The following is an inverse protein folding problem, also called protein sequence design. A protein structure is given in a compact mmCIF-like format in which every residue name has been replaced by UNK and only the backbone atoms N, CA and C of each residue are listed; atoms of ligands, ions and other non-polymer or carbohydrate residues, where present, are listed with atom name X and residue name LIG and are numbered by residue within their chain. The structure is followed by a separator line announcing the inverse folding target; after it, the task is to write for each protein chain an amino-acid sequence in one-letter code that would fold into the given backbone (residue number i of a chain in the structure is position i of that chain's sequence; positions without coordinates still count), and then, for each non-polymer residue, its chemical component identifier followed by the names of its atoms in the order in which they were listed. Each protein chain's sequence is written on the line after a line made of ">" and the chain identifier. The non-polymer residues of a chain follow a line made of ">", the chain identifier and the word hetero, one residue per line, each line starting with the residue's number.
data_IF_216836326481
#
_entry.id   IF_216836326481
#
_cell.length_a   1.000
_cell.length_b   1.000
_cell.length_c   1.000
_cell.angle_alpha   90.00
_cell.angle_beta   90.00
_cell.angle_gamma   90.00
#
_symmetry.space_group_name_H-M   'P 1'
#
loop_
_entity.id
_entity.type
_entity.pdbx_description
1 polymer ?
#
# COMPACT_ATOMS: atom_id res chain seq x y z
N UNK A 1 -9.55 52.83 5.58
CA UNK A 1 -8.25 52.82 4.40
C UNK A 1 -8.43 51.84 4.16
N UNK A 2 -8.79 51.83 2.62
CA UNK A 2 -9.31 51.20 1.37
C UNK A 2 -7.78 50.33 1.49
N UNK A 3 -8.30 48.69 1.22
CA UNK A 3 -7.41 47.45 1.20
C UNK A 3 -6.78 47.32 0.02
N UNK A 4 -5.48 47.80 0.20
CA UNK A 4 -4.43 47.44 -1.47
C UNK A 4 -5.20 45.96 -1.82
N UNK A 5 -5.96 45.32 -2.83
CA UNK A 5 -5.98 44.27 -2.86
C UNK A 5 -4.57 44.14 -4.43
N UNK A 6 -4.01 44.70 -5.16
CA UNK A 6 -2.96 44.89 -6.08
C UNK A 6 -1.89 44.40 -4.55
N UNK A 7 -1.30 44.63 -3.57
CA UNK A 7 -0.36 44.50 -3.13
C UNK A 7 -0.57 42.70 -2.98
N UNK A 8 -1.99 42.65 -2.17
CA UNK A 8 -2.52 41.76 -1.64
C UNK A 8 -2.44 40.09 -2.39
N UNK A 9 -2.92 40.90 -3.77
CA UNK A 9 -2.73 40.01 -4.87
C UNK A 9 -1.18 39.27 -5.50
N UNK A 10 -0.23 40.72 -5.76
CA UNK A 10 0.69 40.26 -5.20
C UNK A 10 1.91 39.39 -4.13
N UNK A 11 1.19 39.53 -2.93
CA UNK A 11 1.86 38.84 -1.87
C UNK A 11 1.00 37.43 -2.17
N UNK A 12 -0.15 37.40 -2.29
CA UNK A 12 -0.23 35.49 -2.52
C UNK A 12 0.02 35.26 -3.65
N UNK A 13 0.64 35.82 -4.62
CA UNK A 13 1.70 35.37 -5.71
C UNK A 13 2.89 35.13 -5.22
N UNK A 14 3.76 35.72 -4.60
CA UNK A 14 4.79 35.99 -3.90
C UNK A 14 5.18 34.68 -3.03
N UNK A 15 3.63 34.09 -2.08
CA UNK A 15 3.34 33.26 -1.44
C UNK A 15 3.44 32.11 -1.98
N UNK A 16 2.98 32.12 -3.35
CA UNK A 16 2.47 30.84 -4.70
C UNK A 16 4.00 30.57 -4.66
N UNK A 17 5.37 31.64 -4.86
CA UNK A 17 6.36 31.44 -5.49
C UNK A 17 7.41 30.33 -4.87
N UNK A 18 6.86 30.06 -3.30
CA UNK A 18 7.41 28.86 -2.46
C UNK A 18 6.81 27.58 -2.96
N UNK A 19 7.79 26.41 -3.83
CA UNK A 19 7.19 25.25 -4.14
C UNK A 19 7.08 24.23 -3.65
N UNK A 20 6.47 24.91 -2.40
CA UNK A 20 6.12 23.63 -1.42
C UNK A 20 4.66 23.64 -1.36
N UNK A 21 4.22 22.36 -1.71
CA UNK A 21 2.71 22.12 -2.15
C UNK A 21 1.70 22.24 -0.84
N UNK A 22 2.33 21.74 0.06
CA UNK A 22 1.99 21.86 1.51
C UNK A 22 2.51 22.62 2.60
N UNK A 23 2.04 22.95 2.60
CA UNK A 23 3.26 24.50 3.24
C UNK A 23 3.00 24.95 4.88
N UNK A 24 4.29 24.48 5.73
CA UNK A 24 4.28 24.48 7.44
C UNK A 24 3.70 26.12 7.45
N UNK A 25 3.19 26.11 8.84
CA UNK A 25 2.73 27.20 9.28
C UNK A 25 3.67 28.12 9.88
N UNK A 26 3.77 29.46 9.56
CA UNK A 26 5.18 30.18 10.48
C UNK A 26 4.69 30.59 11.74
N UNK A 27 5.97 30.49 12.95
CA UNK A 27 5.19 30.16 14.37
C UNK A 27 4.72 29.49 14.41
N UNK A 28 4.23 28.44 14.04
CA UNK A 28 3.52 27.11 14.39
C UNK A 28 4.58 26.24 14.34
N UNK A 29 4.18 24.89 15.43
CA UNK A 29 5.09 23.07 15.20
C UNK A 29 4.03 22.25 14.69
N UNK A 30 4.31 21.81 13.57
CA UNK A 30 3.03 20.90 12.98
C UNK A 30 3.67 19.32 13.24
N UNK A 31 2.54 18.50 14.30
CA UNK A 31 3.34 17.53 14.59
C UNK A 31 2.83 16.75 13.37
N UNK A 32 3.66 15.51 12.22
CA UNK A 32 3.24 15.44 10.99
C UNK A 32 3.57 13.37 11.21
N UNK A 33 2.58 12.62 10.43
CA UNK A 33 3.37 11.01 10.27
C UNK A 33 3.70 11.23 8.61
N UNK A 34 4.99 10.21 8.64
CA UNK A 34 5.63 10.43 7.13
C UNK A 34 4.84 8.40 6.87
N UNK A 35 4.37 8.78 5.61
CA UNK A 35 4.09 8.11 5.13
C UNK A 35 4.85 6.56 4.76
N UNK A 36 4.64 5.52 4.40
CA UNK A 36 5.76 4.40 3.57
C UNK A 36 5.81 4.99 2.12
N UNK A 37 6.56 3.86 1.62
CA UNK A 37 6.86 3.34 0.24
C UNK A 37 5.38 3.48 -0.85
N UNK A 38 5.19 4.74 -1.37
CA UNK A 38 3.85 3.89 -2.73
C UNK A 38 4.05 3.00 -3.29
N UNK A 39 4.95 2.65 -3.61
CA UNK A 39 5.07 1.00 -4.66
C UNK A 39 5.67 0.58 -3.71
N UNK A 40 4.98 -0.08 -2.66
CA UNK A 40 6.19 -1.04 -1.53
C UNK A 40 6.71 -2.32 -2.57
N UNK A 41 6.09 -2.63 -3.79
CA UNK A 41 6.88 -3.72 -4.98
C UNK A 41 7.93 -3.29 -5.92
N UNK A 42 8.11 -1.66 -5.62
CA UNK A 42 8.98 -0.91 -6.65
C UNK A 42 9.96 -1.79 -6.60
N UNK A 43 11.41 -2.20 -7.85
CA UNK A 43 12.34 -2.83 -7.55
C UNK A 43 13.21 -2.02 -8.36
N UNK A 44 13.28 -0.27 -8.37
CA UNK A 44 14.14 0.41 -9.59
C UNK A 44 15.32 1.14 -8.01
N UNK A 45 16.10 0.59 -8.35
CA UNK A 45 17.53 1.08 -7.48
C UNK A 45 17.07 2.60 -6.64
N UNK A 46 16.80 3.53 -7.51
CA UNK A 46 16.80 4.81 -6.92
C UNK A 46 15.45 5.14 -6.26
N UNK A 47 14.73 4.11 -6.33
CA UNK A 47 13.19 4.27 -5.13
C UNK A 47 12.91 3.05 -4.51
N UNK A 48 13.62 1.89 -4.82
CA UNK A 48 13.42 0.41 -3.86
C UNK A 48 13.19 0.81 -2.44
N UNK A 49 12.10 0.18 -1.74
CA UNK A 49 11.66 0.69 -0.37
C UNK A 49 12.19 2.04 -0.02
N UNK A 50 12.37 3.27 -0.76
CA UNK A 50 12.08 4.30 0.04
C UNK A 50 10.55 5.24 0.19
N UNK A 51 10.24 6.00 1.39
CA UNK A 51 9.66 6.41 1.32
C UNK A 51 9.26 7.88 0.88
N UNK A 52 10.63 8.79 -0.27
CA UNK A 52 10.21 9.44 -1.07
C UNK A 52 11.03 9.51 -2.28
N UNK A 53 11.04 10.57 -3.05
CA UNK A 53 10.90 10.50 -3.97
C UNK A 53 11.99 11.82 -4.38
N UNK A 54 13.27 11.52 -4.56
CA UNK A 54 13.96 12.74 -5.63
C UNK A 54 13.40 13.15 -6.72
N UNK A 55 13.44 14.70 -7.21
CA UNK A 55 12.95 15.47 -8.36
C UNK A 55 13.35 16.22 -8.80
N UNK A 56 13.91 17.08 -9.57
CA UNK A 56 14.62 18.27 -10.51
C UNK A 56 13.27 19.15 -10.73
N UNK A 57 13.44 20.32 -10.61
CA UNK A 57 12.26 21.01 -10.76
C UNK A 57 13.11 22.42 -11.52
N UNK A 58 12.25 23.17 -12.20
CA UNK A 58 12.70 25.19 -12.29
C UNK A 58 11.81 25.29 -12.09
N UNK A 59 12.39 26.52 -11.86
CA UNK A 59 11.15 27.83 -11.02
C UNK A 59 10.99 29.09 -12.04
N UNK A 60 9.88 29.58 -11.77
CA UNK A 60 9.90 30.57 -12.28
C UNK A 60 10.00 30.63 -14.19
N UNK A 61 9.20 30.06 -15.20
CA UNK A 61 9.67 29.58 -16.26
C UNK A 61 9.06 30.52 -16.95
N UNK A 62 7.68 31.17 -16.70
CA UNK A 62 6.68 32.04 -17.10
C UNK A 62 5.51 32.82 -16.32
N UNK A 63 4.61 33.45 -16.62
CA UNK A 63 3.02 33.52 -16.18
C UNK A 63 2.22 32.30 -15.96
N UNK A 64 2.45 31.92 -17.19
CA UNK A 64 1.45 30.54 -17.53
C UNK A 64 2.25 28.93 -16.62
N UNK A 65 3.48 29.00 -16.71
CA UNK A 65 4.30 27.75 -16.07
C UNK A 65 5.23 28.34 -15.32
N UNK A 66 4.83 28.04 -13.90
CA UNK A 66 5.35 28.68 -12.62
C UNK A 66 6.53 27.59 -12.20
N UNK A 67 6.38 26.20 -12.59
CA UNK A 67 7.46 25.57 -12.41
C UNK A 67 7.15 24.18 -13.28
N UNK A 68 7.97 23.48 -13.86
CA UNK A 68 8.34 22.61 -14.48
C UNK A 68 9.40 21.28 -13.71
N UNK A 69 8.82 19.90 -14.14
CA UNK A 69 10.04 19.04 -13.86
C UNK A 69 11.03 19.37 -14.91
N UNK A 70 12.91 19.19 -14.72
CA UNK A 70 13.53 19.18 -15.17
C UNK A 70 13.73 17.88 -16.05
N UNK A 71 13.88 18.70 -17.68
CA UNK A 71 13.63 17.51 -18.42
C UNK A 71 14.95 16.64 -18.60
N UNK A 72 16.16 16.94 -18.58
CA UNK A 72 17.70 16.11 -18.01
C UNK A 72 17.36 15.39 -17.16
N UNK A 73 17.48 13.75 -18.07
CA UNK A 73 17.61 12.91 -17.88
C UNK A 73 18.44 12.47 -16.96
N UNK A 74 20.31 12.68 -17.34
CA UNK A 74 20.83 12.71 -16.39
C UNK A 74 21.07 13.14 -14.67
N UNK A 75 20.51 14.25 -14.30
CA UNK A 75 19.99 15.26 -13.48
C UNK A 75 18.86 14.64 -12.80
N UNK A 76 17.84 14.09 -13.56
CA UNK A 76 16.54 14.07 -13.26
C UNK A 76 16.43 12.14 -13.35
N UNK A 77 16.77 11.41 -12.79
CA UNK A 77 16.46 9.69 -13.23
C UNK A 77 15.35 9.00 -12.74
N UNK A 78 14.24 9.96 -12.19
CA UNK A 78 13.51 9.75 -12.06
C UNK A 78 12.32 9.46 -12.95
N UNK A 79 12.80 10.39 -14.20
CA UNK A 79 11.90 10.40 -15.56
C UNK A 79 11.90 9.38 -16.12
N UNK A 80 13.19 8.48 -16.24
CA UNK A 80 12.83 7.40 -16.99
C UNK A 80 12.69 6.21 -15.96
N UNK A 81 12.21 5.90 -14.89
CA UNK A 81 11.32 5.24 -13.99
C UNK A 81 10.28 4.64 -14.84
N UNK A 82 9.69 3.08 -14.25
CA UNK A 82 8.46 2.85 -15.33
C UNK A 82 7.70 3.21 -14.93
N UNK A 83 7.17 3.72 -13.46
CA UNK A 83 6.22 4.02 -13.24
C UNK A 83 5.86 5.57 -13.51
N UNK A 84 6.88 6.28 -13.86
CA UNK A 84 6.24 7.75 -14.15
C UNK A 84 6.24 7.44 -15.72
N UNK A 85 6.56 6.77 -16.10
CA UNK A 85 6.86 6.68 -17.59
C UNK A 85 5.30 6.43 -18.30
N UNK A 86 4.57 4.99 -17.02
CA UNK A 86 3.23 4.27 -17.59
C UNK A 86 2.70 5.93 -16.97
N UNK A 87 2.48 6.46 -15.97
CA UNK A 87 1.52 7.31 -15.73
C UNK A 87 1.68 8.51 -16.90
N UNK A 88 2.93 8.76 -17.38
CA UNK A 88 2.90 10.26 -18.03
C UNK A 88 1.85 9.43 -19.37
N UNK A 89 2.02 8.36 -19.72
CA UNK A 89 1.29 7.87 -21.28
C UNK A 89 -0.54 7.28 -20.63
N UNK A 90 -0.41 7.85 -19.67
CA UNK A 90 -1.99 7.45 -19.16
C UNK A 90 -2.85 8.73 -19.47
N UNK A 91 -2.22 9.80 -19.06
CA UNK A 91 -2.75 11.22 -19.27
C UNK A 91 -3.80 10.76 -20.35
N UNK A 92 -4.32 11.94 -20.56
CA UNK A 92 -5.48 12.48 -21.04
C UNK A 92 -4.84 13.23 -22.42
N UNK A 93 -3.84 14.06 -21.82
CA UNK A 93 -2.95 14.36 -22.96
C UNK A 93 -1.53 14.33 -22.62
N UNK A 94 -1.14 13.07 -23.30
CA UNK A 94 1.00 12.81 -22.58
C UNK A 94 1.53 13.71 -23.33
N UNK A 95 2.81 14.03 -22.50
CA UNK A 95 3.53 15.15 -22.91
C UNK A 95 4.87 14.19 -23.79
N UNK A 96 4.79 15.20 -25.00
CA UNK A 96 5.61 14.98 -25.77
C UNK A 96 7.16 15.31 -25.30
N UNK A 97 8.20 14.10 -24.87
CA UNK A 97 9.03 14.58 -24.09
C UNK A 97 10.03 14.15 -25.10
N UNK A 98 11.47 14.88 -25.41
CA UNK A 98 12.33 14.60 -25.97
C UNK A 98 13.35 14.62 -25.00
N UNK A 99 13.73 13.43 -24.23
CA UNK A 99 15.31 13.16 -23.41
C UNK A 99 16.42 13.24 -23.97
N UNK A 100 16.73 13.19 -25.04
CA UNK A 100 17.79 13.16 -25.71
C UNK A 100 18.27 14.55 -25.87
N UNK A 101 17.34 15.27 -26.28
CA UNK A 101 17.17 17.02 -26.83
C UNK A 101 17.91 17.29 -25.89
N UNK A 102 17.77 16.76 -24.09
CA UNK A 102 18.32 17.81 -23.12
C UNK A 102 16.64 18.80 -22.63
N UNK A 103 16.95 19.15 -21.35
CA UNK A 103 16.45 20.15 -20.86
C UNK A 103 16.43 21.85 -21.53
N UNK A 104 14.98 22.27 -22.06
CA UNK A 104 15.06 23.33 -22.66
C UNK A 104 15.65 24.24 -21.69
N UNK A 105 15.24 24.25 -20.60
CA UNK A 105 15.06 25.19 -19.30
C UNK A 105 16.91 25.45 -19.11
N UNK A 106 17.43 24.35 -18.78
CA UNK A 106 18.82 23.78 -18.59
C UNK A 106 19.81 24.58 -19.84
N UNK A 107 19.33 24.43 -21.06
CA UNK A 107 19.86 25.09 -22.43
C UNK A 107 20.22 26.57 -22.51
N UNK A 108 19.23 27.21 -21.64
CA UNK A 108 19.14 28.68 -21.83
C UNK A 108 19.53 29.40 -21.00
N UNK A 109 19.73 28.66 -19.63
CA UNK A 109 20.44 29.18 -18.33
C UNK A 109 21.92 30.11 -18.91
N UNK A 110 22.74 29.51 -19.77
CA UNK A 110 23.91 30.47 -19.93
C UNK A 110 23.90 31.56 -20.24
N UNK A 111 22.69 32.09 -21.42
CA UNK A 111 22.25 33.03 -21.75
C UNK A 111 21.66 34.06 -21.26
N UNK A 112 20.72 33.18 -19.86
CA UNK A 112 20.26 34.29 -19.28
C UNK A 112 21.22 34.97 -17.95
N UNK A 113 20.69 36.28 -17.82
CA UNK A 113 21.31 36.90 -16.63
C UNK A 113 21.49 36.16 -15.13
N UNK A 114 22.46 36.46 -14.69
CA UNK A 114 22.74 35.66 -12.96
C UNK A 114 21.48 36.28 -12.29
N UNK A 115 20.60 37.18 -12.09
CA UNK A 115 19.23 37.08 -11.57
C UNK A 115 18.54 35.75 -11.61
N UNK A 116 18.09 35.89 -13.03
CA UNK A 116 17.27 35.38 -14.09
C UNK A 116 17.76 33.58 -13.74
N UNK A 117 18.69 33.26 -14.04
CA UNK A 117 18.99 32.61 -13.68
C UNK A 117 19.39 31.50 -12.64
N UNK A 118 20.20 32.67 -11.91
CA UNK A 118 19.62 32.03 -10.24
C UNK A 118 17.84 31.52 -9.76
N UNK A 119 17.13 31.92 -10.22
CA UNK A 119 15.81 32.00 -9.30
C UNK A 119 15.06 30.34 -10.41
N UNK A 120 15.74 30.18 -11.72
CA UNK A 120 15.40 29.00 -12.75
C UNK A 120 16.39 28.14 -12.58
N UNK A 121 17.68 28.05 -12.10
CA UNK A 121 18.59 26.95 -11.74
C UNK A 121 17.72 25.82 -11.55
N UNK A 122 17.39 24.65 -12.10
CA UNK A 122 17.00 23.01 -11.35
C UNK A 122 17.30 22.86 -10.51
N UNK A 123 15.86 23.29 -9.27
CA UNK A 123 16.53 22.46 -7.71
C UNK A 123 16.03 21.36 -7.58
N UNK A 124 17.04 20.81 -6.59
CA UNK A 124 16.78 19.38 -6.69
C UNK A 124 15.22 19.44 -5.00
N UNK A 125 14.19 18.56 -5.37
CA UNK A 125 13.05 18.75 -4.51
C UNK A 125 13.07 17.07 -3.93
N UNK A 126 12.91 17.06 -2.79
CA UNK A 126 11.97 15.83 -1.88
C UNK A 126 10.48 15.92 -1.68
N UNK A 127 9.77 14.47 -2.85
CA UNK A 127 8.47 14.71 -2.30
C UNK A 127 8.24 13.85 -1.31
N UNK A 128 7.33 13.80 -0.43
CA UNK A 128 7.18 12.66 0.65
C UNK A 128 5.87 12.82 0.89
N UNK A 129 5.03 11.75 0.92
CA UNK A 129 3.43 11.58 1.52
C UNK A 129 3.81 11.70 2.74
N UNK A 130 2.86 12.85 3.38
CA UNK A 130 2.56 13.49 4.88
C UNK A 130 1.11 13.37 5.53
N UNK A 131 0.99 13.03 6.47
CA UNK A 131 -0.51 13.59 7.32
C UNK A 131 0.01 13.85 8.64
N UNK A 132 -1.34 15.69 8.21
CA UNK A 132 -0.81 16.63 9.03
C UNK A 132 -1.61 15.96 10.60
N UNK A 133 -0.93 15.95 12.10
CA UNK A 133 -1.72 15.00 13.21
C UNK A 133 -2.12 15.93 14.17
N UNK A 134 -1.73 16.97 13.84
CA UNK A 134 -1.93 18.29 14.82
C UNK A 134 -0.93 19.58 14.75
N UNK A 135 -1.14 20.56 14.89
CA UNK A 135 -0.03 21.79 15.27
C UNK A 135 -0.80 22.85 16.88
N UNK A 136 0.68 22.75 17.25
CA UNK A 136 0.59 23.49 18.10
C UNK A 136 0.95 25.24 18.15
N UNK A 137 1.14 26.26 19.06
CA UNK A 137 1.84 27.45 18.94
C UNK A 137 3.11 27.16 20.25
N UNK A 138 4.24 27.57 19.61
CA UNK A 138 5.29 27.52 20.13
C UNK A 138 5.41 27.56 21.55
N UNK A 139 4.54 28.24 21.98
CA UNK A 139 4.47 28.50 23.75
C UNK A 139 3.67 27.74 24.17
N UNK A 140 2.80 26.71 23.24
CA UNK A 140 1.83 26.07 24.54
C UNK A 140 2.43 24.06 24.47
N UNK A 141 2.44 23.95 25.59
CA UNK A 141 2.60 22.75 25.52
C UNK A 141 2.47 21.32 25.09
N UNK A 142 1.07 21.88 24.49
CA UNK A 142 -0.16 20.17 24.10
C UNK A 142 -0.23 20.77 22.60
N UNK A 143 -0.22 19.73 21.64
CA UNK A 143 -0.97 19.82 20.31
C UNK A 143 -2.04 19.98 20.15
N UNK A 144 -2.65 20.95 19.40
CA UNK A 144 -4.08 20.92 18.81
C UNK A 144 -4.31 19.55 17.80
N UNK A 145 -4.95 18.85 18.02
CA UNK A 145 -5.06 17.49 17.08
C UNK A 145 -6.07 17.83 16.27
N UNK A 146 -5.70 17.55 14.94
CA UNK A 146 -6.82 17.31 13.93
C UNK A 146 -7.59 17.01 14.01
N UNK A 147 -9.00 17.39 13.86
CA UNK A 147 -10.15 16.31 13.69
C UNK A 147 -10.54 15.18 12.52
N UNK A 148 -9.67 15.86 11.70
CA UNK A 148 -9.53 14.98 10.52
C UNK A 148 -8.31 15.33 9.87
N UNK A 149 -7.14 14.48 10.24
CA UNK A 149 -5.93 14.77 9.20
C UNK A 149 -6.18 13.99 7.98
N UNK A 150 -5.59 14.97 7.41
CA UNK A 150 -5.65 14.59 5.65
C UNK A 150 -4.41 14.55 4.91
N UNK A 151 -4.41 13.34 4.41
CA UNK A 151 -2.84 12.76 3.47
C UNK A 151 -3.08 13.95 2.72
N UNK A 152 -1.86 14.57 2.39
CA UNK A 152 -1.22 15.36 1.67
C UNK A 152 0.23 14.87 1.22
N UNK A 153 0.58 15.82 -0.15
CA UNK A 153 2.07 15.62 -0.48
C UNK A 153 3.33 16.46 -0.15
N UNK A 154 3.93 16.46 0.63
CA UNK A 154 5.21 17.61 0.38
C UNK A 154 6.41 17.28 -0.13
N UNK A 155 6.49 18.85 -1.17
CA UNK A 155 7.50 18.90 -1.96
C UNK A 155 8.24 20.57 -1.20
N UNK A 156 9.45 19.71 -0.98
CA UNK A 156 10.68 21.06 -0.28
C UNK A 156 11.72 20.18 -1.07
N UNK A 157 12.90 21.17 0.30
CA UNK A 157 14.23 21.42 -0.19
C UNK A 157 15.01 20.71 1.34
N UNK A 158 16.12 20.35 0.57
CA UNK A 158 17.43 19.37 1.51
C UNK A 158 17.29 19.42 2.88
N UNK A 159 16.85 20.49 3.27
CA UNK A 159 17.13 20.98 4.97
C UNK A 159 15.81 20.24 5.77
N UNK A 160 14.76 20.24 5.17
CA UNK A 160 13.48 19.24 5.99
C UNK A 160 13.81 17.94 5.62
N UNK A 161 14.04 17.55 4.19
CA UNK A 161 14.70 16.09 4.00
C UNK A 161 15.51 15.60 4.97
N UNK A 162 16.66 16.19 5.45
CA UNK A 162 17.36 15.56 5.68
C UNK A 162 17.38 15.72 7.45
N UNK A 163 16.24 16.42 8.13
CA UNK A 163 15.41 16.31 9.24
C UNK A 163 14.88 14.96 9.36
N UNK A 164 14.35 14.99 8.36
CA UNK A 164 13.10 13.95 8.36
C UNK A 164 14.03 12.67 8.21
N UNK A 165 15.44 12.43 7.09
CA UNK A 165 16.23 11.18 7.55
C UNK A 165 17.11 11.19 8.68
N UNK A 166 16.93 11.80 9.24
CA UNK A 166 17.71 11.98 10.81
C UNK A 166 16.38 11.37 11.71
N UNK A 167 14.90 11.24 11.44
CA UNK A 167 13.87 10.89 12.22
C UNK A 167 14.25 9.65 11.97
N UNK A 168 14.46 9.60 10.73
CA UNK A 168 14.33 7.48 10.33
C UNK A 168 15.58 6.78 10.66
N UNK A 169 16.73 7.56 11.16
CA UNK A 169 18.24 6.42 11.53
C UNK A 169 18.10 5.88 12.27
N UNK A 170 17.53 5.23 13.30
CA UNK A 170 17.14 4.56 14.42
C UNK A 170 15.78 3.41 14.22
N UNK A 171 14.58 4.19 13.58
CA UNK A 171 13.81 3.15 14.07
C UNK A 171 12.51 4.16 12.21
N UNK A 172 11.40 2.67 11.68
CA UNK A 172 10.88 3.05 10.70
C UNK A 172 9.67 3.63 11.19
N UNK A 173 9.74 5.49 10.91
CA UNK A 173 8.84 6.10 11.20
C UNK A 173 7.57 6.17 10.32
N UNK A 174 7.52 5.56 9.22
CA UNK A 174 6.83 4.76 8.66
C UNK A 174 5.70 3.88 8.35
N UNK A 175 5.88 3.40 9.58
CA UNK A 175 5.03 2.31 10.58
C UNK A 175 4.02 2.44 10.69
N UNK A 176 2.69 2.27 10.41
CA UNK A 176 0.92 2.87 11.02
C UNK A 176 0.80 2.25 12.29
N UNK A 177 1.20 1.17 12.73
CA UNK A 177 0.62 0.41 13.72
C UNK A 177 1.96 0.50 14.96
N UNK A 178 3.16 1.62 14.81
CA UNK A 178 4.23 1.83 15.40
C UNK A 178 4.22 2.82 15.05
N UNK A 179 3.44 4.36 14.72
CA UNK A 179 3.56 5.39 14.15
C UNK A 179 4.65 6.15 15.19
N UNK A 180 5.49 6.74 14.56
CA UNK A 180 6.61 8.25 15.03
C UNK A 180 6.02 9.32 14.12
N UNK A 181 6.13 10.30 15.62
CA UNK A 181 5.36 11.66 14.55
C UNK A 181 6.77 12.48 14.81
N UNK A 182 6.97 13.21 13.45
CA UNK A 182 7.98 14.13 13.46
C UNK A 182 7.19 15.69 13.92
N UNK A 183 7.57 16.36 14.60
CA UNK A 183 7.39 17.93 14.81
C UNK A 183 8.41 18.73 14.02
N UNK A 184 7.57 19.73 13.27
CA UNK A 184 8.29 20.44 12.06
C UNK A 184 7.60 22.11 12.49
N UNK A 185 8.82 22.73 12.92
CA UNK A 185 8.44 24.67 13.19
C UNK A 185 9.20 25.12 11.77
N UNK A 186 8.76 25.75 11.56
CA UNK A 186 8.84 26.96 10.94
C UNK A 186 9.18 28.03 11.09
N UNK A 187 10.29 28.58 11.07
CA UNK A 187 10.52 30.28 11.49
C UNK A 187 11.01 31.13 10.35
N UNK A 188 10.41 32.65 10.27
CA UNK A 188 11.12 33.33 9.02
C UNK A 188 10.09 33.30 8.40
N UNK A 189 9.67 34.88 7.76
CA UNK A 189 8.79 35.27 6.68
C UNK A 189 9.58 35.28 5.74
N UNK A 190 9.78 34.72 4.60
CA UNK A 190 10.41 35.11 3.38
C UNK A 190 11.69 33.79 2.41
N UNK A 191 11.60 34.22 1.34
CA UNK A 191 12.43 33.28 0.50
C UNK A 191 13.68 33.07 0.76
N UNK A 192 13.99 33.47 1.39
CA UNK A 192 16.12 33.45 2.18
C UNK A 192 16.05 33.57 3.46
N UNK A 193 14.75 34.17 4.27
CA UNK A 193 15.16 33.61 5.64
C UNK A 193 14.40 32.59 6.53
N UNK A 194 13.41 31.69 5.58
CA UNK A 194 12.67 30.61 6.79
C UNK A 194 14.14 29.76 7.00
N UNK A 195 13.71 29.56 7.96
CA UNK A 195 14.34 28.19 9.04
C UNK A 195 13.34 27.47 9.19
N UNK A 196 14.01 25.86 8.81
CA UNK A 196 13.28 24.60 9.69
C UNK A 196 13.97 23.84 10.74
N UNK A 197 13.15 23.57 11.49
CA UNK A 197 13.48 22.97 12.61
C UNK A 197 13.03 21.61 12.86
N UNK A 198 13.49 20.70 12.97
CA UNK A 198 12.48 19.28 12.58
C UNK A 198 13.12 18.46 14.02
N UNK A 199 12.41 17.65 14.84
CA UNK A 199 12.22 17.14 15.91
C UNK A 199 11.77 15.95 15.61
N UNK A 200 12.07 14.82 16.13
CA UNK A 200 11.39 13.82 16.54
C UNK A 200 10.43 14.08 18.01
N UNK A 201 8.77 13.28 17.88
CA UNK A 201 8.05 13.63 18.86
C UNK A 201 8.53 12.78 19.97
N UNK A 202 8.97 13.58 21.05
CA UNK A 202 9.36 12.36 22.50
C UNK A 202 8.61 11.45 22.68
N UNK A 203 7.09 12.02 22.85
CA UNK A 203 6.14 10.64 23.36
C UNK A 203 5.96 9.79 22.73
N UNK A 204 5.99 9.99 21.25
CA UNK A 204 5.79 8.81 20.55
C UNK A 204 6.90 8.09 20.43
N UNK A 205 8.41 8.88 20.62
CA UNK A 205 9.54 7.58 20.56
C UNK A 205 9.64 6.48 21.93
N UNK A 206 9.02 7.28 22.65
CA UNK A 206 8.49 6.16 24.26
C UNK A 206 7.67 5.57 24.21
N UNK A 207 6.35 5.94 23.52
CA UNK A 207 5.31 4.77 23.81
C UNK A 207 5.26 5.29 21.88
N UNK A 208 5.14 4.14 20.91
CA UNK A 208 4.63 4.38 19.45
C UNK A 208 3.54 4.41 19.44
N UNK A 209 2.54 5.29 18.82
CA UNK A 209 1.07 5.49 18.31
C UNK A 209 0.94 4.35 17.68
N UNK A 210 -0.45 4.06 17.83
CA UNK A 210 -0.90 2.85 16.76
C UNK A 210 -2.25 3.98 15.97
N UNK A 211 -1.71 4.30 14.57
CA UNK A 211 -3.05 5.03 14.09
C UNK A 211 -4.41 4.71 13.75
N UNK A 212 -5.37 5.37 13.72
CA UNK A 212 -6.76 4.52 14.01
C UNK A 212 -7.04 4.21 12.64
N UNK A 213 -8.11 3.01 12.38
CA UNK A 213 -8.03 2.53 10.84
C UNK A 213 -8.36 2.79 9.96
N UNK A 214 -9.42 4.25 10.45
CA UNK A 214 -9.92 5.18 9.55
C UNK A 214 -8.58 5.95 8.66
N UNK A 215 -7.93 6.26 9.73
CA UNK A 215 -6.69 7.20 8.78
C UNK A 215 -5.76 6.21 8.52
N UNK A 216 -5.58 5.16 8.97
CA UNK A 216 -4.41 4.23 7.96
C UNK A 216 -4.97 3.51 6.31
N UNK A 217 -6.58 3.62 6.59
CA UNK A 217 -7.09 3.28 5.20
C UNK A 217 -6.95 4.54 4.55
N UNK A 218 -7.34 5.99 5.12
CA UNK A 218 -7.57 6.93 4.09
C UNK A 218 -5.95 7.42 3.91
N UNK A 219 -4.77 7.13 4.58
CA UNK A 219 -3.64 7.45 4.08
C UNK A 219 -3.47 6.29 2.68
N UNK A 220 -3.35 4.84 2.82
CA UNK A 220 -3.17 3.75 1.77
C UNK A 220 -4.14 4.27 0.36
N UNK A 221 -5.03 4.58 0.87
CA UNK A 221 -6.09 5.00 -0.08
C UNK A 221 -4.97 6.43 -1.02
N UNK A 222 -5.03 6.99 -0.17
CA UNK A 222 -4.44 8.52 -0.78
C UNK A 222 -2.84 8.29 -1.30
N UNK A 223 -2.20 7.32 -0.79
CA UNK A 223 -0.96 7.01 -1.38
C UNK A 223 -0.89 5.95 -2.78
N UNK A 224 -2.46 5.53 -3.32
CA UNK A 224 -2.51 4.74 -4.67
C UNK A 224 -3.03 6.22 -5.88
N UNK A 225 -3.77 7.15 -5.01
CA UNK A 225 -4.36 8.71 -5.88
C UNK A 225 -3.35 10.30 -5.84
N UNK A 226 -3.62 10.71 -4.84
CA UNK A 226 -2.86 12.12 -4.85
C UNK A 226 -2.11 12.69 -3.67
N UNK A 227 -1.90 11.12 -3.47
CA UNK A 227 -0.56 11.00 -2.23
C UNK A 227 0.79 10.75 -3.46
N UNK A 228 0.36 9.67 -4.39
CA UNK A 228 0.95 8.51 -5.18
C UNK A 228 2.66 9.80 -5.66
N UNK A 229 3.28 9.72 -5.02
CA UNK A 229 4.75 10.37 -5.61
C UNK A 229 4.88 9.86 -6.86
N UNK A 230 4.89 9.40 -8.12
CA UNK A 230 5.35 8.70 -9.10
C UNK A 230 4.45 9.85 -10.31
N UNK A 231 3.33 9.38 -9.27
CA UNK A 231 1.78 10.13 -10.44
C UNK A 231 1.95 11.46 -10.35
N UNK A 232 2.14 11.72 -9.10
CA UNK A 232 2.72 13.90 -8.98
C UNK A 232 3.97 13.68 -9.71
N UNK A 233 4.88 13.19 -10.02
CA UNK A 233 6.23 13.36 -11.02
C UNK A 233 5.59 13.84 -12.41
N UNK A 234 5.22 12.96 -12.82
CA UNK A 234 3.85 12.41 -14.85
C UNK A 234 3.24 13.68 -15.03
N UNK A 235 2.31 13.81 -13.25
CA UNK A 235 1.59 15.17 -13.37
C UNK A 235 1.99 16.08 -13.85
N UNK A 236 3.12 16.47 -13.55
CA UNK A 236 4.22 17.95 -13.48
C UNK A 236 5.12 18.10 -14.54
N UNK A 237 5.30 16.72 -15.27
CA UNK A 237 6.01 16.69 -16.34
C UNK A 237 5.57 17.97 -17.87
N UNK A 238 5.90 18.71 -18.28
CA UNK A 238 5.73 19.38 -19.43
C UNK A 238 6.06 18.78 -20.41
N UNK A 239 5.79 18.99 -21.69
CA UNK A 239 6.50 18.61 -23.14
C UNK A 239 7.50 19.46 -23.35
N UNK A 240 7.93 19.31 -24.14
CA UNK A 240 9.29 20.24 -24.33
C UNK A 240 9.12 21.39 -24.98
N UNK A 241 8.11 21.43 -25.83
CA UNK A 241 7.30 22.85 -26.73
C UNK A 241 6.50 23.53 -25.71
N UNK A 242 6.29 22.77 -24.91
CA UNK A 242 5.51 23.91 -23.57
C UNK A 242 6.57 24.64 -22.80
N UNK A 243 7.57 24.37 -22.53
CA UNK A 243 8.49 24.44 -21.92
C UNK A 243 8.91 25.86 -22.65
N UNK A 244 9.59 25.17 -24.17
CA UNK A 244 10.28 26.34 -25.00
C UNK A 244 9.30 27.43 -25.11
N UNK A 245 7.88 27.62 -24.71
CA UNK A 245 7.01 28.33 -25.72
C UNK A 245 6.59 29.36 -23.92
N UNK A 246 6.76 28.57 -22.84
CA UNK A 246 6.70 29.57 -21.71
C UNK A 246 8.13 30.28 -21.42
N UNK A 247 9.26 29.45 -21.54
CA UNK A 247 10.15 30.59 -21.55
C UNK A 247 10.54 31.19 -23.04
N UNK A 248 9.95 31.36 -24.01
CA UNK A 248 9.94 32.36 -25.07
C UNK A 248 8.44 33.86 -24.52
N UNK A 249 8.06 33.60 -23.65
CA UNK A 249 6.69 34.46 -23.26
C UNK A 249 5.21 34.09 -24.28
N UNK A 250 5.43 33.02 -24.79
CA UNK A 250 4.01 32.38 -25.69
C UNK A 250 3.14 32.30 -24.85
N UNK A 251 2.17 33.12 -24.67
CA UNK A 251 1.00 32.58 -23.93
C UNK A 251 0.35 31.16 -24.39
N UNK A 252 0.67 30.00 -23.31
CA UNK A 252 0.29 29.15 -23.76
C UNK A 252 -1.18 28.37 -23.60
N UNK A 253 -2.18 28.24 -24.38
CA UNK A 253 -3.35 28.01 -24.74
C UNK A 253 -3.73 27.33 -23.32
N UNK A 254 -4.68 27.45 -22.25
CA UNK A 254 -5.10 26.48 -21.78
C UNK A 254 -6.22 25.78 -21.93
N UNK A 255 -5.01 24.48 -21.99
CA UNK A 255 -6.33 23.26 -22.35
C UNK A 255 -7.44 23.30 -21.22
N UNK A 256 -8.94 23.66 -22.48
CA UNK A 256 -9.70 23.42 -21.59
C UNK A 256 -9.82 22.31 -20.55
N UNK A 257 -9.26 22.66 -20.05
CA UNK A 257 -9.42 21.42 -18.46
C UNK A 257 -10.95 21.28 -17.95
N UNK A 258 -11.54 20.21 -18.91
CA UNK A 258 -12.67 19.74 -18.62
C UNK A 258 -12.73 19.58 -16.95
N UNK A 259 -13.49 20.33 -16.46
CA UNK A 259 -13.57 20.44 -15.08
C UNK A 259 -14.42 18.96 -14.79
N UNK A 260 -13.69 17.94 -13.70
CA UNK A 260 -14.41 16.45 -13.74
C UNK A 260 -15.72 16.74 -13.20
N UNK A 261 -16.50 16.50 -14.30
CA UNK A 261 -17.67 16.12 -14.30
C UNK A 261 -18.24 15.98 -12.70
N UNK A 262 -18.84 16.70 -11.75
CA UNK A 262 -18.63 16.57 -10.45
C UNK A 262 -19.42 14.70 -10.19
N UNK A 263 -18.59 14.08 -9.79
CA UNK A 263 -18.82 12.48 -9.82
C UNK A 263 -20.02 12.58 -9.02
N UNK A 264 -21.66 12.36 -9.00
CA UNK A 264 -22.59 12.40 -8.50
C UNK A 264 -22.45 11.66 -7.18
N UNK A 265 -22.27 11.95 -6.25
CA UNK A 265 -22.41 11.30 -5.06
C UNK A 265 -23.62 10.13 -5.08
N UNK A 266 -23.32 9.43 -4.79
CA UNK A 266 -24.48 7.91 -5.17
C UNK A 266 -25.55 8.53 -4.13
N UNK A 267 -26.64 8.20 -4.56
CA UNK A 267 -27.71 8.80 -4.46
C UNK A 267 -28.00 7.41 -2.90
N UNK A 268 -27.56 7.29 -2.43
CA UNK A 268 -28.25 6.20 -1.19
C UNK A 268 -29.81 6.74 -0.78
N UNK A 269 -30.41 6.12 -0.98
CA UNK A 269 -32.06 6.78 -0.99
C UNK A 269 -32.55 7.38 0.38
N UNK A 270 -33.31 8.79 0.19
CA UNK A 270 -33.73 8.55 1.56
C UNK A 270 -34.98 7.89 2.58
N UNK A 271 -34.99 6.83 1.73
CA UNK A 271 -36.30 5.68 2.43
C UNK A 271 -35.40 4.64 3.15
N UNK A 272 -34.34 4.34 3.68
CA UNK A 272 -33.60 3.63 5.05
C UNK A 272 -34.26 4.07 6.65
N UNK A 273 -35.60 3.53 6.58
CA UNK A 273 -36.01 3.73 8.38
C UNK A 273 -34.75 3.56 9.00
N UNK A 274 -33.65 3.69 9.48
CA UNK A 274 -33.14 3.58 10.54
C UNK A 274 -33.56 3.75 11.97
N UNK A 275 -33.98 2.87 12.98
CA UNK A 275 -34.08 2.99 14.07
C UNK A 275 -33.93 4.21 14.93
N UNK A 276 -34.47 5.10 15.83
CA UNK A 276 -34.50 6.32 16.86
C UNK A 276 -33.95 5.38 17.76
N UNK A 277 -32.45 5.63 18.09
CA UNK A 277 -31.77 5.44 19.31
C UNK A 277 -30.47 4.69 19.32
N UNK A 278 -29.94 4.19 17.85
CA UNK A 278 -28.61 3.44 18.12
C UNK A 278 -27.60 4.64 17.53
N UNK A 279 -26.85 4.86 18.22
CA UNK A 279 -25.67 5.17 17.85
C UNK A 279 -24.76 4.90 16.13
N UNK A 280 -24.79 5.44 15.43
CA UNK A 280 -24.48 5.10 14.04
C UNK A 280 -22.67 4.34 14.30
N UNK A 281 -22.30 3.20 14.22
CA UNK A 281 -20.99 3.10 14.11
C UNK A 281 -20.82 3.82 12.98
N UNK A 282 -19.32 4.55 13.98
CA UNK A 282 -18.84 5.23 13.18
C UNK A 282 -17.89 4.59 12.29
N UNK A 283 -18.05 4.51 10.43
CA UNK A 283 -17.59 3.86 9.45
C UNK A 283 -16.51 3.56 9.62
N UNK A 284 -15.55 2.09 10.10
CA UNK A 284 -14.46 1.80 10.31
C UNK A 284 -14.36 1.21 8.83
N UNK A 285 -13.47 1.63 7.73
CA UNK A 285 -13.38 2.26 5.97
C UNK A 285 -12.49 0.91 5.68
N UNK A 286 -12.55 -0.11 6.62
CA UNK A 286 -11.36 -1.21 6.50
C UNK A 286 -11.65 -2.03 4.92
N UNK A 287 -11.02 -2.03 4.12
CA UNK A 287 -11.00 -3.15 3.60
C UNK A 287 -11.24 -4.78 3.74
N UNK A 288 -12.03 -5.52 3.50
CA UNK A 288 -11.99 -7.31 4.28
C UNK A 288 -11.33 -7.42 4.66
N UNK A 289 -10.13 -7.33 3.81
CA UNK A 289 -9.30 -7.79 4.33
C UNK A 289 -8.38 -7.07 5.68
N UNK A 290 -8.68 -5.61 5.87
CA UNK A 290 -8.53 -4.99 7.57
C UNK A 290 -9.27 -5.64 8.21
N UNK A 291 -10.40 -6.15 8.01
CA UNK A 291 -11.40 -6.55 8.84
C UNK A 291 -10.78 -7.70 9.49
N UNK A 292 -10.70 -8.55 9.02
CA UNK A 292 -9.77 -10.12 9.61
C UNK A 292 -8.98 -9.69 10.57
N UNK A 293 -7.82 -8.66 10.74
CA UNK A 293 -6.82 -8.40 11.56
C UNK A 293 -7.21 -7.61 12.64
N UNK A 294 -6.98 -8.20 13.97
CA UNK A 294 -6.49 -7.33 15.29
C UNK A 294 -7.82 -7.32 16.32
N UNK A 295 -7.38 -7.98 17.49
CA UNK A 295 -8.22 -7.47 18.47
C UNK A 295 -8.74 -6.50 18.66
N UNK A 296 -8.71 -5.56 18.30
CA UNK A 296 -9.54 -4.05 18.41
C UNK A 296 -10.73 -4.28 17.41
N UNK A 297 -10.90 -5.03 16.17
CA UNK A 297 -12.06 -5.50 15.90
C UNK A 297 -12.31 -6.60 16.91
N UNK A 298 -11.90 -7.48 17.29
CA UNK A 298 -12.56 -8.80 18.68
C UNK A 298 -12.88 -7.70 19.70
N UNK A 299 -12.54 -6.76 20.01
CA UNK A 299 -13.05 -5.78 21.45
C UNK A 299 -14.36 -5.30 20.75
N UNK A 300 -14.34 -4.78 19.66
CA UNK A 300 -15.50 -3.56 18.81
C UNK A 300 -17.07 -3.89 19.66
N UNK A 301 -17.76 -3.04 19.63
CA UNK A 301 -18.97 -3.86 20.52
C UNK A 301 -19.74 -3.69 18.94
N UNK A 302 -19.43 -3.26 17.75
CA UNK A 302 -19.88 -3.20 16.56
C UNK A 302 -19.24 -3.78 15.91
N UNK A 303 -18.53 -4.82 15.97
CA UNK A 303 -17.89 -5.98 15.15
C UNK A 303 -18.62 -7.08 14.77
N UNK A 304 -19.81 -7.36 14.68
CA UNK A 304 -20.59 -8.63 14.44
C UNK A 304 -21.71 -7.66 13.23
N UNK A 305 -22.35 -6.22 13.08
CA UNK A 305 -22.66 -5.36 12.78
C UNK A 305 -21.62 -4.68 11.23
N UNK A 306 -20.67 -5.19 11.35
CA UNK A 306 -19.53 -4.57 10.53
C UNK A 306 -19.35 -6.26 10.06
N UNK A 307 -19.31 -7.06 10.05
CA UNK A 307 -19.19 -8.43 9.85
C UNK A 307 -20.16 -8.61 8.74
N UNK A 308 -21.59 -8.56 9.31
CA UNK A 308 -22.39 -8.83 8.95
C UNK A 308 -22.56 -7.57 7.03
N UNK A 309 -22.48 -6.50 7.71
CA UNK A 309 -22.35 -5.65 6.10
C UNK A 309 -21.13 -5.85 5.15
N UNK A 310 -19.97 -6.48 5.86
CA UNK A 310 -18.90 -6.61 4.85
C UNK A 310 -18.54 -8.11 4.15
N UNK A 311 -19.81 -8.86 4.65
CA UNK A 311 -19.66 -10.78 4.37
C UNK A 311 -18.68 -11.19 4.80
N UNK A 312 -18.16 -11.20 5.93
CA UNK A 312 -16.79 -11.36 6.60
C UNK A 312 -16.99 -12.58 7.94
N UNK A 313 -16.31 -13.32 7.94
CA UNK A 313 -16.56 -14.13 9.67
C UNK A 313 -16.00 -12.78 10.80
N UNK A 314 -16.26 -12.82 11.58
CA UNK A 314 -16.12 -11.89 12.98
C UNK A 314 -15.12 -12.55 13.61
N UNK A 315 -14.04 -11.47 13.65
CA UNK A 315 -12.62 -11.80 14.45
C UNK A 315 -12.65 -12.17 15.64
N UNK A 316 -12.27 -13.41 15.51
CA UNK A 316 -12.07 -14.35 17.28
C UNK A 316 -13.05 -15.02 17.59
N UNK A 317 -14.20 -15.38 17.04
CA UNK A 317 -14.67 -16.96 17.21
C UNK A 317 -14.18 -17.79 15.98
N UNK A 318 -13.66 -18.67 17.07
CA UNK A 318 -13.63 -20.41 16.39
C UNK A 318 -14.97 -20.15 15.42
N UNK A 319 -14.78 -21.29 14.40
CA UNK A 319 -16.20 -21.79 13.54
C UNK A 319 -16.40 -22.71 14.37
N UNK A 320 -17.70 -22.34 15.07
CA UNK A 320 -18.56 -23.69 15.84
C UNK A 320 -18.39 -24.97 14.88
N UNK A 321 -17.94 -26.24 15.61
CA UNK A 321 -17.49 -27.31 14.80
C UNK A 321 -18.46 -27.55 14.33
N UNK A 322 -18.65 -27.98 12.77
CA UNK A 322 -19.60 -28.56 12.08
C UNK A 322 -19.89 -30.00 12.83
N UNK A 323 -21.29 -29.61 12.90
CA UNK A 323 -21.88 -30.67 13.65
C UNK A 323 -21.60 -32.12 12.50
N UNK A 324 -20.72 -32.81 13.59
CA UNK A 324 -19.61 -34.22 13.02
C UNK A 324 -21.11 -34.98 12.68
N UNK A 325 -20.46 -35.05 10.92
CA UNK A 325 -21.50 -36.01 10.17
C UNK A 325 -22.09 -37.35 10.72
N UNK A 326 -23.31 -37.20 10.63
CA UNK A 326 -24.02 -38.56 11.47
C UNK A 326 -23.23 -39.84 10.65
N UNK A 327 -22.67 -40.92 11.46
CA UNK A 327 -21.58 -41.59 10.86
C UNK A 327 -22.68 -42.48 9.77
N UNK A 328 -21.77 -42.60 8.62
CA UNK A 328 -22.42 -42.96 7.09
C UNK A 328 -22.31 -44.16 7.37
N UNK A 329 -23.48 -44.60 7.11
CA UNK A 329 -23.46 -46.59 7.33
C UNK A 329 -22.77 -47.02 6.58
N UNK A 330 -21.42 -47.56 7.74
CA UNK A 330 -20.81 -48.94 6.92
C UNK A 330 -21.55 -49.31 5.57
N UNK A 331 -20.64 -49.42 4.25
CA UNK A 331 -20.89 -49.78 3.28
C UNK A 331 -20.73 -51.77 3.60
N UNK A 332 -22.02 -51.73 3.53
CA UNK A 332 -22.40 -53.47 3.34
C UNK A 332 -21.48 -54.23 2.35
N UNK A 333 -20.57 -54.92 3.04
CA UNK A 333 -19.71 -56.01 1.88
C UNK A 333 -20.50 -56.19 0.90
N UNK A 334 -20.22 -56.32 -0.19
CA UNK A 334 -21.22 -57.52 -1.45
C UNK A 334 -21.34 -58.46 -1.38
N UNK A 335 -22.72 -58.53 -0.76
CA UNK A 335 -23.20 -59.93 -0.54
C UNK A 335 -22.99 -61.41 -2.12
N UNK A 336 -22.02 -60.93 -2.70
CA UNK A 336 -22.05 -62.09 -3.48
C UNK A 336 -20.53 -62.36 -4.37
N UNK A 337 -19.72 -62.05 -2.98
CA UNK A 337 -18.22 -61.90 -4.02
C UNK A 337 -18.02 -63.30 -3.70
N UNK A 338 -17.53 -63.89 -5.00
CA UNK A 338 -17.72 -65.44 -5.31
C UNK A 338 -16.14 -65.66 -5.15
N UNK A 339 -15.70 -67.16 -4.66
CA UNK A 339 -14.25 -67.68 -4.39
C UNK A 339 -13.24 -67.30 -5.70
N UNK A 340 -13.38 -66.54 -6.57
CA UNK A 340 -12.80 -66.17 -7.60
C UNK A 340 -12.77 -64.91 -7.24
N UNK A 341 -13.34 -64.07 -6.50
CA UNK A 341 -13.26 -62.75 -6.96
C UNK A 341 -12.35 -62.63 -5.61
N UNK A 342 -12.56 -63.43 -4.73
CA UNK A 342 -11.80 -63.34 -3.03
C UNK A 342 -10.02 -63.17 -3.58
N UNK A 343 -10.14 -64.72 -4.11
CA UNK A 343 -8.70 -65.08 -4.39
C UNK A 343 -7.83 -63.78 -5.51
N UNK A 344 -8.70 -63.18 -6.81
CA UNK A 344 -7.84 -62.32 -7.38
C UNK A 344 -7.39 -60.86 -6.40
N UNK A 345 -8.12 -60.86 -5.31
CA UNK A 345 -7.77 -59.31 -4.25
C UNK A 345 -6.70 -60.18 -3.76
N UNK A 346 -6.90 -61.13 -3.12
CA UNK A 346 -5.29 -61.69 -2.60
C UNK A 346 -4.45 -61.80 -3.62
N UNK A 347 -4.74 -62.07 -4.74
CA UNK A 347 -3.51 -62.11 -5.53
C UNK A 347 -2.98 -60.71 -6.22
N UNK A 348 -3.81 -59.36 -5.81
CA UNK A 348 -3.50 -58.17 -5.98
C UNK A 348 -2.75 -57.52 -5.47
N UNK A 349 -3.29 -57.63 -3.74
CA UNK A 349 -2.42 -57.26 -2.76
C UNK A 349 -1.03 -58.11 -2.62
N UNK A 350 -1.26 -59.28 -3.10
CA UNK A 350 0.21 -60.02 -2.71
C UNK A 350 1.47 -59.64 -3.58
N UNK A 351 0.74 -58.69 -4.85
CA UNK A 351 1.66 -58.52 -5.88
C UNK A 351 1.45 -56.59 -5.78
N UNK A 352 0.93 -56.36 -5.20
CA UNK A 352 0.88 -54.74 -4.77
C UNK A 352 2.19 -54.87 -3.79
N UNK A 353 2.52 -55.93 -2.80
CA UNK A 353 3.37 -56.03 -1.67
C UNK A 353 4.45 -56.07 -1.84
N UNK A 354 4.45 -57.45 -2.74
CA UNK A 354 5.91 -57.57 -4.45
C UNK A 354 6.52 -56.26 -4.71
N UNK A 355 5.85 -55.54 -5.51
CA UNK A 355 6.01 -54.37 -6.27
C UNK A 355 7.01 -53.04 -5.17
N UNK A 356 5.98 -52.64 -4.11
CA UNK A 356 6.50 -51.86 -2.94
C UNK A 356 7.66 -52.72 -2.16
N UNK A 357 7.98 -53.21 -2.35
CA UNK A 357 9.58 -54.22 -2.42
C UNK A 357 10.34 -53.47 -3.56
N UNK A 358 10.12 -52.78 -4.59
CA UNK A 358 11.27 -52.42 -5.86
C UNK A 358 10.46 -50.89 -5.70
N UNK A 359 10.66 -50.35 -5.01
CA UNK A 359 10.39 -48.64 -5.26
C UNK A 359 11.25 -48.71 -6.73
N UNK A 360 10.48 -47.62 -7.20
CA UNK A 360 11.24 -47.39 -8.98
C UNK A 360 12.00 -45.98 -8.84
N UNK A 361 12.61 -45.23 -7.32
CA UNK A 361 13.32 -44.50 -6.79
C UNK A 361 14.50 -45.61 -7.03
N UNK A 362 14.97 -46.28 -7.01
CA UNK A 362 16.12 -47.59 -6.64
C UNK A 362 17.13 -46.82 -5.49
N UNK A 363 16.28 -46.08 -4.53
CA UNK A 363 16.64 -45.77 -3.13
C UNK A 363 16.16 -46.67 -2.41
N UNK A 364 17.00 -47.08 -1.24
CA UNK A 364 16.79 -48.03 0.12
C UNK A 364 15.56 -47.80 0.86
N UNK A 365 15.32 -48.87 2.12
CA UNK A 365 13.84 -48.29 2.75
C UNK A 365 14.60 -47.51 3.88
N UNK A 366 15.92 -47.37 4.41
CA UNK A 366 16.19 -46.22 5.18
C UNK A 366 16.55 -45.09 4.51
N UNK A 367 16.31 -44.52 2.99
CA UNK A 367 16.31 -43.44 2.39
C UNK A 367 15.45 -42.60 2.25
N UNK A 368 13.93 -43.23 2.64
CA UNK A 368 12.55 -42.61 2.34
C UNK A 368 11.91 -42.50 3.42
N UNK A 369 12.35 -42.89 4.88
CA UNK A 369 12.05 -41.83 5.88
C UNK A 369 10.64 -43.04 6.43
N UNK A 370 10.30 -42.90 7.85
CA UNK A 370 9.61 -43.78 8.89
C UNK A 370 7.94 -43.57 8.27
N UNK A 371 7.29 -43.09 7.32
CA UNK A 371 5.69 -42.51 6.97
C UNK A 371 5.47 -43.99 5.84
N UNK A 372 6.16 -45.11 6.16
CA UNK A 372 5.81 -46.27 5.18
C UNK A 372 5.89 -47.48 6.15
N UNK A 373 5.64 -47.57 7.45
CA UNK A 373 5.02 -48.27 8.90
C UNK A 373 3.65 -48.81 8.53
N UNK A 374 2.86 -47.52 8.37
CA UNK A 374 1.83 -48.07 9.15
C UNK A 374 1.11 -48.43 7.71
N UNK A 375 1.64 -47.81 6.25
CA UNK A 375 0.28 -48.58 5.18
C UNK A 375 1.27 -49.95 5.18
N UNK A 376 2.53 -50.36 5.41
CA UNK A 376 2.72 -52.18 5.51
C UNK A 376 2.03 -52.80 6.22
N UNK A 377 1.82 -52.11 7.70
CA UNK A 377 0.94 -52.78 8.67
C UNK A 377 -0.74 -53.22 8.03
N UNK A 378 -0.87 -52.11 7.43
CA UNK A 378 -2.66 -52.04 7.22
C UNK A 378 -3.01 -53.07 6.02
N UNK A 379 -1.62 -53.25 5.08
CA UNK A 379 -1.47 -54.43 4.22
C UNK A 379 -1.55 -56.04 4.69
N UNK A 380 -1.03 -55.87 5.69
CA UNK A 380 -0.70 -57.42 6.64
C UNK A 380 -2.14 -57.57 7.20
N UNK A 381 -2.03 -56.59 7.71
CA UNK A 381 -3.89 -56.73 8.13
C UNK A 381 -5.33 -57.62 7.35
N UNK A 382 -4.93 -56.25 6.27
CA UNK A 382 -5.93 -57.10 5.24
C UNK A 382 -5.81 -58.80 4.60
N UNK A 383 -4.70 -59.05 4.30
CA UNK A 383 -4.52 -60.29 3.86
C UNK A 383 -4.40 -61.18 5.04
N UNK A 384 -4.19 -60.92 6.40
CA UNK A 384 -4.99 -61.82 7.47
C UNK A 384 -5.94 -62.27 7.19
N UNK A 385 -6.92 -61.06 6.89
CA UNK A 385 -8.06 -61.40 7.20
C UNK A 385 -8.62 -62.30 5.81
N UNK A 386 -8.65 -61.85 5.03
CA UNK A 386 -8.85 -62.70 3.47
C UNK A 386 -8.48 -63.97 3.36
N UNK A 387 -6.95 -64.08 4.42
CA UNK A 387 -6.80 -65.58 4.45
C UNK A 387 -7.48 -66.20 5.66
N UNK A 388 -8.02 -66.17 6.55
CA UNK A 388 -9.10 -66.20 7.98
C UNK A 388 -10.40 -66.46 7.38
N UNK A 389 -10.89 -65.95 6.48
CA UNK A 389 -11.93 -66.10 5.40
C UNK A 389 -12.14 -67.51 4.81
N UNK A 390 -11.16 -67.32 4.02
CA UNK A 390 -10.74 -68.34 2.58
C UNK A 390 -10.70 -69.78 3.55
N UNK A 391 -9.75 -69.70 4.63
CA UNK A 391 -10.01 -71.16 5.89
C UNK A 391 -11.16 -71.62 6.00
N UNK A 392 -11.72 -70.04 7.19
CA UNK A 392 -13.11 -70.78 7.45
C UNK A 392 -14.05 -71.30 6.21
N UNK A 393 -14.42 -70.81 5.12
CA UNK A 393 -14.85 -71.38 3.98
C UNK A 393 -14.44 -72.32 3.54
N UNK A 394 -13.14 -73.11 3.52
CA UNK A 394 -12.83 -74.25 3.19
C UNK A 394 -12.97 -75.38 4.08
N UNK A 395 -13.27 -74.80 5.43
CA UNK A 395 -13.93 -75.93 6.82
C UNK A 395 -15.11 -75.74 6.46
N UNK A 396 -16.18 -74.81 6.11
CA UNK A 396 -17.74 -75.25 5.96
C UNK A 396 -17.62 -76.10 4.47
N UNK A 397 -16.84 -76.18 3.60
CA UNK A 397 -17.05 -76.68 2.82
C UNK A 397 -16.78 -78.69 3.34
N UNK A 398 -15.74 -78.36 4.11
CA UNK A 398 -15.34 -79.60 4.20
C UNK A 398 -16.65 -80.64 5.34
N UNK A 399 -17.09 -79.72 5.95
CA UNK A 399 -17.73 -79.95 7.38
C UNK A 399 -19.19 -80.71 6.49
N UNK A 400 -19.74 -80.18 5.30
CA UNK A 400 -21.00 -80.55 4.62
C UNK A 400 -21.01 -82.02 3.88
N UNK A 401 -19.90 -82.82 3.91
CA UNK A 401 -19.98 -84.38 3.50
C UNK A 401 -20.12 -84.96 4.95
N UNK A 402 -21.37 -85.24 5.25
CA UNK A 402 -21.35 -86.55 6.08
C UNK A 402 -22.83 -87.07 6.02
#
# INVERSE_FOLDING_TARGET
>A
MPVDRKKMKQRQADSARGGELTKFTEGREELIYLHGPCEPDDQEDLTKGLPWVEVWMHYGLGADIKNAVCLDKDRNPILVHPRVQEWMKERRDPPVVDLDAGCPVCQKIPDMTKEESSDRVAQKRYLWGITSIGSRRRRTNDFDLERYPKPALWAGGITVHNGFLDAFSDDDVTNMDKALYVIVGKEGSGKRGTKYKIEKDSATIRDPAKLPKPLRAAIREAMKGDCNLFRFVASNVKSTDEIRAALAGVAIAEDEQAEPEAEETPEGGRDYQWEKGTPKPKMCFAEPDDIADDDECAACDFKWACADLCDVAVPGEEPEPEPEPEPEPEPEPPKNETKADRRARKNRAEAAKKKAGNHPSGLTKEELGQDGDDDEAKLNAELDQVEGELKQESKRARGGRR
#
